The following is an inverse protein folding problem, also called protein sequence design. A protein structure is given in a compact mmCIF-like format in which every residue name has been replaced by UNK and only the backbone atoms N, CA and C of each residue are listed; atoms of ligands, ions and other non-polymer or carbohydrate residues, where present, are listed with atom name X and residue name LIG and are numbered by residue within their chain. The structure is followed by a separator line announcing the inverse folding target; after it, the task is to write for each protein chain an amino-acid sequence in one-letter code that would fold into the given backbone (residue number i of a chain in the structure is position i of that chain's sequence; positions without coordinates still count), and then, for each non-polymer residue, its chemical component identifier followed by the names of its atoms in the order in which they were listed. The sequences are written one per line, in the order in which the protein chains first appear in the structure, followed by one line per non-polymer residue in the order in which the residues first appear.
data_IF_529943628393
#
_entry.id   IF_529943628393
#
_cell.length_a   1.000
_cell.length_b   1.000
_cell.length_c   1.000
_cell.angle_alpha   90.00
_cell.angle_beta   90.00
_cell.angle_gamma   90.00
#
_symmetry.space_group_name_H-M   'P 1'
#
loop_
_entity.id
_entity.type
_entity.pdbx_description
1 polymer ?
#
# COMPACT_ATOMS: atom_id res chain seq x y z
N UNK A 1 -24.64 -4.56 8.75
CA UNK A 1 -23.62 -5.71 8.33
C UNK A 1 -22.65 -4.95 9.08
N UNK A 2 -22.03 -6.24 10.08
CA UNK A 2 -21.00 -5.96 10.64
C UNK A 2 -19.87 -5.56 9.48
N UNK A 3 -19.37 -4.80 9.43
CA UNK A 3 -18.26 -4.56 8.61
C UNK A 3 -17.00 -5.16 9.40
N UNK A 4 -16.69 -5.13 10.36
CA UNK A 4 -15.86 -5.06 11.26
C UNK A 4 -15.24 -6.62 11.11
N UNK A 5 -16.82 -7.53 11.58
CA UNK A 5 -16.48 -8.91 11.23
C UNK A 5 -16.47 -9.25 10.23
N UNK A 6 -17.04 -8.49 8.79
CA UNK A 6 -16.91 -9.24 7.55
C UNK A 6 -15.63 -8.77 7.11
N UNK A 7 -14.56 -7.81 7.38
CA UNK A 7 -13.23 -7.94 7.03
C UNK A 7 -12.35 -8.46 7.65
N UNK A 8 -12.49 -9.18 8.80
CA UNK A 8 -11.94 -10.15 9.67
C UNK A 8 -11.83 -11.18 9.02
N UNK A 9 -13.18 -11.68 8.23
CA UNK A 9 -13.88 -13.12 8.00
C UNK A 9 -12.86 -13.03 6.51
N UNK A 10 -12.78 -12.20 5.57
CA UNK A 10 -12.02 -11.95 4.19
C UNK A 10 -10.79 -12.02 4.42
N UNK A 11 -10.19 -11.44 5.32
CA UNK A 11 -8.68 -11.12 5.74
C UNK A 11 -8.31 -12.46 6.21
N UNK A 12 -8.81 -13.46 6.27
CA UNK A 12 -8.50 -15.00 7.00
C UNK A 12 -9.07 -15.82 5.90
N UNK A 13 -10.18 -15.58 5.21
CA UNK A 13 -10.59 -16.09 4.19
C UNK A 13 -9.41 -16.54 3.01
N UNK A 14 -8.72 -15.05 2.84
CA UNK A 14 -7.68 -14.78 1.43
C UNK A 14 -6.03 -14.38 2.05
N UNK A 15 -6.23 -14.99 3.51
CA UNK A 15 -4.56 -14.72 3.47
C UNK A 15 -4.10 -14.09 3.38
N UNK A 16 -4.52 -12.57 3.91
CA UNK A 16 -4.31 -11.18 3.87
C UNK A 16 -3.70 -10.35 5.09
N UNK A 17 -2.96 -9.62 4.56
CA UNK A 17 -2.15 -8.69 5.53
C UNK A 17 -2.83 -7.03 5.64
N UNK A 18 -3.03 -6.47 6.13
CA UNK A 18 -3.51 -5.16 6.30
C UNK A 18 -2.56 -4.59 6.28
N UNK A 19 -1.87 -3.35 5.64
CA UNK A 19 -0.52 -2.38 6.20
C UNK A 19 -1.72 -0.69 5.64
N UNK A 20 -1.21 -0.24 6.88
CA UNK A 20 -1.79 1.10 7.27
C UNK A 20 -0.54 2.03 7.62
N UNK A 21 -1.12 3.49 6.65
CA UNK A 21 0.20 4.21 6.88
C UNK A 21 -0.33 5.52 7.82
N UNK A 22 0.59 5.55 8.43
CA UNK A 22 0.40 6.80 9.80
C UNK A 22 -1.01 8.31 9.55
N UNK A 23 -1.10 8.18 8.57
CA UNK A 23 -1.88 9.28 7.79
C UNK A 23 -3.25 9.16 7.69
N UNK A 24 -3.70 7.55 7.44
CA UNK A 24 -4.97 6.98 7.85
C UNK A 24 -6.03 7.10 9.23
N UNK A 25 -7.03 6.96 8.89
CA UNK A 25 -8.04 6.98 9.57
C UNK A 25 -8.04 6.55 11.38
N UNK A 26 -8.12 6.43 12.26
CA UNK A 26 -7.55 5.54 13.66
C UNK A 26 -8.28 4.40 13.43
N UNK A 27 -9.81 3.98 12.89
CA UNK A 27 -10.37 3.17 12.76
C UNK A 27 -9.37 1.62 11.71
N UNK A 28 -8.83 2.81 10.36
CA UNK A 28 -8.05 1.85 9.53
C UNK A 28 -6.76 1.53 10.25
N UNK A 29 -6.57 2.00 11.24
CA UNK A 29 -4.88 1.87 11.78
C UNK A 29 -5.39 0.83 13.21
N UNK A 30 -6.61 0.67 13.55
CA UNK A 30 -6.76 -0.11 14.74
C UNK A 30 -7.39 -1.51 14.13
N UNK A 31 -7.57 -1.56 12.52
CA UNK A 31 -7.67 -2.51 11.72
C UNK A 31 -6.42 -2.97 11.10
N UNK A 32 -5.51 -2.51 11.06
CA UNK A 32 -4.28 -2.61 10.35
C UNK A 32 -3.43 -4.12 11.28
N UNK A 33 -2.95 -4.67 10.74
CA UNK A 33 -1.61 -5.68 11.08
C UNK A 33 -0.79 -4.96 11.35
N UNK A 34 -0.45 -4.20 10.36
CA UNK A 34 0.98 -3.13 10.98
C UNK A 34 0.62 -1.81 10.56
N UNK A 35 0.47 -0.27 10.92
CA UNK A 35 1.08 0.36 11.37
C UNK A 35 2.37 1.64 11.01
N UNK A 36 2.55 1.77 10.12
CA UNK A 36 4.09 2.50 9.70
C UNK A 36 4.14 3.34 8.36
N UNK A 37 5.75 4.15 8.08
CA UNK A 37 5.78 5.33 7.46
C UNK A 37 6.57 4.20 6.16
N UNK A 38 6.65 4.69 4.90
CA UNK A 38 6.76 4.09 3.90
C UNK A 38 8.00 3.13 3.81
N UNK A 39 9.21 3.43 4.21
CA UNK A 39 10.17 2.11 4.23
C UNK A 39 9.60 1.17 5.63
N UNK A 40 9.23 1.24 6.47
CA UNK A 40 8.93 -0.27 7.70
C UNK A 40 7.56 -0.72 6.34
N UNK A 41 7.15 0.01 5.78
CA UNK A 41 4.88 -0.55 5.23
C UNK A 41 6.06 -1.38 4.17
N UNK A 42 7.06 -1.06 3.14
CA UNK A 42 7.87 -1.76 2.46
C UNK A 42 8.68 -2.59 2.95
N UNK A 43 9.36 -2.61 4.05
CA UNK A 43 9.87 -3.87 4.23
C UNK A 43 9.25 -4.92 4.56
N UNK A 44 7.60 -4.38 5.54
CA UNK A 44 6.81 -5.44 5.81
C UNK A 44 6.03 -6.27 4.73
N UNK A 45 6.07 -5.47 3.78
CA UNK A 45 5.44 -5.86 1.94
C UNK A 45 6.06 -7.17 1.76
N UNK A 46 7.81 -6.55 1.68
CA UNK A 46 8.76 -7.12 1.23
C UNK A 46 8.63 -9.21 2.40
N UNK A 47 9.02 -9.13 3.44
CA UNK A 47 9.05 -9.90 4.10
C UNK A 47 7.56 -10.50 4.71
N UNK A 48 6.39 -10.50 4.10
CA UNK A 48 5.18 -10.64 4.56
C UNK A 48 5.07 -12.63 3.54
N UNK A 49 4.38 -13.30 4.59
CA UNK A 49 4.22 -14.88 3.58
C UNK A 49 2.18 -14.47 3.61
N UNK A 50 2.15 -13.55 3.30
CA UNK A 50 0.60 -13.54 3.34
C UNK A 50 0.72 -13.50 1.70
N UNK A 51 -0.44 -14.00 0.79
CA UNK A 51 -0.78 -14.19 -0.28
C UNK A 51 -1.40 -12.74 -0.93
N UNK A 52 -1.93 -11.77 -0.15
CA UNK A 52 -2.63 -10.84 -0.17
C UNK A 52 -2.48 -9.90 0.79
N UNK A 53 -1.71 -8.76 0.67
CA UNK A 53 -1.57 -7.30 0.89
C UNK A 53 -3.04 -6.35 0.74
N UNK A 54 -3.64 -5.98 1.84
CA UNK A 54 -4.56 -4.64 1.33
C UNK A 54 -3.72 -3.54 1.86
N UNK A 55 -3.20 -2.40 1.13
CA UNK A 55 -2.53 -1.51 1.69
C UNK A 55 -3.38 -0.22 1.72
N UNK A 56 -3.34 0.14 2.88
CA UNK A 56 -4.08 1.47 3.07
C UNK A 56 -3.08 2.54 3.49
N UNK A 57 -3.22 2.68 2.09
CA UNK A 57 -2.27 4.29 1.54
C UNK A 57 -2.03 5.04 0.16
N UNK A 58 -1.56 5.80 -0.20
CA UNK A 58 -1.62 6.13 -1.56
C UNK A 58 -1.10 5.23 -2.38
N UNK A 59 -1.14 5.04 -3.80
CA UNK A 59 -1.20 4.90 -5.31
C UNK A 59 0.15 4.10 -5.22
N UNK A 60 1.08 4.83 -5.49
CA UNK A 60 2.60 5.11 -5.37
C UNK A 60 2.86 3.60 -4.23
N UNK A 61 2.45 3.77 -3.10
CA UNK A 61 2.99 2.64 -2.18
C UNK A 61 2.74 1.49 -2.34
N UNK A 62 1.48 1.23 -2.64
CA UNK A 62 1.13 0.30 -3.08
C UNK A 62 2.01 -0.74 -4.41
N UNK A 63 2.40 0.30 -5.36
CA UNK A 63 2.79 -0.10 -6.37
C UNK A 63 4.00 -0.52 -6.18
N UNK A 64 4.69 -0.05 -4.83
CA UNK A 64 6.01 -0.41 -4.62
C UNK A 64 5.53 -1.59 -3.96
N UNK A 65 4.61 -1.55 -3.08
CA UNK A 65 4.48 -3.26 -2.73
C UNK A 65 4.20 -4.23 -3.35
N UNK A 66 3.96 -3.85 -4.62
CA UNK A 66 3.89 -4.56 -5.55
C UNK A 66 5.18 -4.93 -6.24
N UNK A 67 6.30 -4.12 -6.29
CA UNK A 67 7.15 -4.62 -6.83
C UNK A 67 7.82 -5.49 -6.23
N UNK A 68 7.85 -5.15 -5.22
CA UNK A 68 8.86 -5.82 -3.65
C UNK A 68 8.16 -7.24 -3.64
N UNK A 69 6.74 -7.23 -3.72
CA UNK A 69 5.53 -8.56 -3.54
C UNK A 69 4.81 -8.63 -5.20
N UNK A 70 6.51 -9.53 -6.10
CA UNK A 70 5.27 -9.40 -7.52
C UNK A 70 4.53 -10.97 -7.80
N UNK A 71 4.90 -12.15 -6.58
CA UNK A 71 3.56 -12.71 -6.82
C UNK A 71 2.40 -13.07 -6.54
N UNK A 72 2.42 -11.98 -5.41
CA UNK A 72 1.24 -11.63 -3.77
C UNK A 72 0.61 -10.71 -4.83
N UNK A 73 -0.65 -10.85 -4.34
CA UNK A 73 -1.90 -10.06 -4.39
C UNK A 73 -1.63 -8.72 -3.91
N UNK A 74 -1.61 -7.28 -4.53
CA UNK A 74 -2.17 -5.96 -3.90
C UNK A 74 -3.20 -5.40 -4.14
N UNK A 75 -3.75 -4.75 -3.10
CA UNK A 75 -4.92 -4.37 -3.38
C UNK A 75 -5.13 -2.84 -2.75
N UNK A 76 -5.17 -1.71 -3.74
CA UNK A 76 -5.52 -0.29 -2.68
C UNK A 76 -6.89 -0.20 -2.89
N UNK A 77 -7.64 -0.04 -1.76
CA UNK A 77 -8.94 0.31 -1.27
C UNK A 77 -9.27 1.62 -2.19
N UNK A 78 -8.61 2.29 -2.45
CA UNK A 78 -9.10 3.29 -2.99
C UNK A 78 -8.21 3.62 -4.65
N UNK A 79 -8.21 3.92 -5.15
CA UNK A 79 -7.23 3.83 -6.70
C UNK A 79 -7.45 5.06 -7.26
N UNK A 80 -8.18 6.06 -6.26
CA UNK A 80 -8.18 7.92 -6.29
C UNK A 80 -6.99 8.35 -5.32
N UNK A 81 -6.43 7.46 -4.72
CA UNK A 81 -5.70 7.90 -3.24
C UNK A 81 -4.25 8.10 -4.30
N UNK A 82 -4.43 9.39 -4.81
CA UNK A 82 -2.79 9.96 -5.33
C UNK A 82 -1.61 10.63 -4.35
N UNK A 83 -0.78 10.71 -4.70
CA UNK A 83 -0.01 11.81 -4.04
C UNK A 83 0.47 12.73 -4.90
N UNK A 84 0.30 14.11 -5.02
CA UNK A 84 0.35 15.56 -5.51
C UNK A 84 1.64 15.70 -5.94
N UNK A 85 2.81 15.33 -5.04
CA UNK A 85 4.04 15.04 -5.01
C UNK A 85 5.14 13.84 -6.45
N UNK A 86 4.23 13.08 -6.10
CA UNK A 86 4.60 12.02 -6.91
C UNK A 86 4.37 12.16 -8.38
N UNK A 87 2.93 12.79 -8.44
CA UNK A 87 2.53 13.07 -9.98
C UNK A 87 3.29 14.55 -10.31
N UNK A 88 3.91 14.95 -9.49
CA UNK A 88 4.71 16.45 -9.99
C UNK A 88 6.09 15.96 -10.73
N UNK A 89 6.54 14.87 -11.04
CA UNK A 89 7.81 14.14 -11.15
C UNK A 89 7.46 13.05 -12.45
N UNK A 90 6.87 14.07 -13.61
CA UNK A 90 6.73 12.77 -15.19
C UNK A 90 7.78 12.47 -15.45
N UNK A 91 7.64 10.92 -15.79
CA UNK A 91 9.04 10.08 -16.32
C UNK A 91 9.75 11.32 -17.66
N UNK A 92 8.89 11.78 -18.33
CA UNK A 92 9.69 12.74 -19.69
C UNK A 92 10.02 14.25 -19.28
N UNK A 93 9.86 14.69 -18.66
CA UNK A 93 10.36 16.09 -17.64
C UNK A 93 11.89 15.33 -16.71
N UNK A 94 11.33 14.45 -15.99
CA UNK A 94 12.88 13.90 -15.34
C UNK A 94 13.79 13.41 -16.21
N UNK A 95 13.56 12.51 -17.40
CA UNK A 95 14.38 12.29 -18.65
C UNK A 95 15.44 13.49 -18.95
N UNK A 96 14.37 14.59 -19.47
CA UNK A 96 14.78 15.48 -20.22
C UNK A 96 15.93 16.35 -18.83
N UNK A 97 15.56 16.40 -17.41
CA UNK A 97 16.52 16.83 -16.68
C UNK A 97 17.97 15.60 -16.38
N UNK A 98 17.90 14.90 -16.54
CA UNK A 98 19.00 13.57 -16.41
C UNK A 98 20.18 13.71 -17.56
N UNK A 99 19.19 14.10 -18.96
CA UNK A 99 19.66 14.26 -19.95
C UNK A 99 21.12 15.86 -19.92
N UNK A 100 20.87 16.56 -19.36
CA UNK A 100 21.44 17.53 -19.38
C UNK A 100 22.73 17.86 -18.09
N UNK A 101 22.14 16.75 -17.32
CA UNK A 101 23.04 16.98 -16.26
C UNK A 101 24.06 15.19 -16.05
#
# INVERSE_FOLDING_TARGET
MDLWAEIDRLRKEKNAVILAHYYQDPEIQDLADFVGDSLDLSRKAAATEADMIVFCGVRFMAEVAKILSPTKTVVLPDLDAGCSLEESCPPDDFAKFVAQH
#
